data_IF_652851230153
#
_entry.id   IF_652851230153
#
_cell.length_a   1.000
_cell.length_b   1.000
_cell.length_c   1.000
_cell.angle_alpha   90.00
_cell.angle_beta   90.00
_cell.angle_gamma   90.00
#
_symmetry.space_group_name_H-M   'P 1'
#
loop_
_entity.id
_entity.type
_entity.pdbx_description
1 polymer ?
#
# COMPACT_ATOMS: atom_id res chain seq x y z
N UNK A 1 8.03 6.98 -31.95
CA UNK A 1 8.28 5.34 -31.47
C UNK A 1 7.66 5.04 -30.23
N UNK A 2 6.85 3.92 -30.17
CA UNK A 2 5.81 3.68 -29.34
C UNK A 2 6.50 2.26 -28.86
N UNK A 3 7.70 2.79 -27.79
CA UNK A 3 7.65 2.01 -26.42
C UNK A 3 6.47 0.71 -25.99
N UNK A 4 5.98 -0.29 -27.19
CA UNK A 4 5.55 -1.22 -26.33
C UNK A 4 5.37 -1.89 -25.31
N UNK A 5 5.41 -1.56 -23.89
CA UNK A 5 5.48 -2.76 -23.47
C UNK A 5 4.63 -3.98 -23.11
N UNK A 6 4.64 -4.82 -23.65
CA UNK A 6 3.67 -6.21 -23.55
C UNK A 6 3.94 -6.52 -22.40
N UNK A 7 2.30 -6.22 -21.75
CA UNK A 7 2.58 -6.41 -20.29
C UNK A 7 1.78 -8.11 -20.45
N UNK A 8 1.68 -9.07 -19.60
CA UNK A 8 1.27 -10.68 -19.94
C UNK A 8 -0.46 -9.98 -20.32
N UNK A 9 -0.69 -10.22 -22.03
CA UNK A 9 -2.46 -9.57 -22.04
C UNK A 9 -3.07 -10.64 -21.54
N UNK A 10 -4.28 -10.76 -21.34
CA UNK A 10 -5.28 -11.78 -20.82
C UNK A 10 -5.55 -11.97 -22.27
N UNK A 11 -6.07 -12.88 -22.64
CA UNK A 11 -6.91 -12.96 -23.94
C UNK A 11 -8.67 -12.79 -23.76
N UNK A 12 -9.38 -12.02 -24.78
CA UNK A 12 -10.66 -11.64 -24.42
C UNK A 12 -11.36 -12.74 -23.42
N UNK A 13 -11.66 -11.37 -22.55
CA UNK A 13 -13.03 -12.61 -21.25
C UNK A 13 -12.08 -13.38 -20.56
N UNK A 14 -11.01 -13.51 -20.56
CA UNK A 14 -10.23 -14.31 -19.64
C UNK A 14 -9.97 -13.78 -18.27
N UNK A 15 -9.95 -14.73 -17.29
CA UNK A 15 -9.94 -14.29 -15.77
C UNK A 15 -9.36 -14.74 -15.35
N UNK A 16 -8.25 -13.83 -14.72
CA UNK A 16 -7.57 -15.00 -13.45
C UNK A 16 -7.96 -15.45 -12.27
N UNK A 17 -7.74 -16.55 -11.98
CA UNK A 17 -8.86 -17.23 -10.29
C UNK A 17 -7.43 -16.73 -9.31
N UNK A 18 -8.43 -15.96 -8.74
CA UNK A 18 -7.82 -15.70 -7.20
C UNK A 18 -8.68 -16.27 -6.27
N UNK A 19 -7.65 -16.13 -4.96
CA UNK A 19 -8.77 -16.49 -3.81
C UNK A 19 -9.82 -15.45 -3.23
N UNK A 20 -9.67 -13.71 -4.04
CA UNK A 20 -10.34 -13.23 -3.37
C UNK A 20 -9.92 -11.76 -3.47
N UNK A 21 -10.85 -10.65 -3.48
CA UNK A 21 -10.28 -9.56 -3.29
C UNK A 21 -10.86 -8.84 -1.78
N UNK A 22 -9.76 -8.49 -1.33
CA UNK A 22 -10.27 -7.82 0.37
C UNK A 22 -10.08 -6.05 -0.19
N UNK A 23 -10.78 -5.92 0.61
CA UNK A 23 -10.88 -3.72 0.93
C UNK A 23 -10.89 -3.63 2.26
N UNK A 24 -10.32 -2.53 2.56
CA UNK A 24 -10.51 -1.76 3.66
C UNK A 24 -10.03 -0.74 3.59
N UNK A 25 -11.37 -0.26 4.13
CA UNK A 25 -11.59 1.86 3.74
C UNK A 25 -11.87 2.42 5.45
N UNK A 26 -11.89 3.62 5.36
CA UNK A 26 -11.58 4.55 6.52
C UNK A 26 -10.27 4.45 6.71
N UNK A 27 -9.45 4.76 6.09
CA UNK A 27 -8.12 4.18 6.76
C UNK A 27 -7.26 5.94 6.82
N UNK A 28 -6.43 5.59 7.05
CA UNK A 28 -5.43 7.37 6.75
C UNK A 28 -4.07 6.63 6.44
N UNK A 29 -3.52 7.39 5.22
CA UNK A 29 -1.56 6.88 5.23
C UNK A 29 -0.90 8.28 5.70
N UNK A 30 -0.19 7.68 6.84
CA UNK A 30 0.99 8.65 7.80
C UNK A 30 2.09 8.17 6.68
N UNK A 31 2.72 9.12 7.64
CA UNK A 31 4.27 8.80 6.81
C UNK A 31 5.80 9.37 7.77
N UNK A 32 6.94 8.87 7.73
CA UNK A 32 7.78 9.08 8.62
C UNK A 32 8.80 9.35 7.75
N UNK A 33 9.13 10.42 7.33
CA UNK A 33 10.13 10.60 5.73
C UNK A 33 11.07 11.02 6.45
N UNK A 34 11.95 10.99 5.38
CA UNK A 34 13.81 11.15 5.11
C UNK A 34 13.57 11.37 6.32
N UNK A 35 14.17 10.31 7.16
CA UNK A 35 14.91 9.91 8.28
C UNK A 35 16.28 9.68 8.17
N UNK A 36 17.30 9.43 8.71
CA UNK A 36 18.66 9.03 8.72
C UNK A 36 18.54 7.67 8.70
N UNK A 37 18.59 6.51 7.59
CA UNK A 37 18.64 4.98 8.09
C UNK A 37 19.23 4.81 9.00
N UNK A 38 18.73 3.94 9.40
CA UNK A 38 19.75 2.99 10.33
C UNK A 38 19.31 1.96 11.32
N UNK A 39 19.96 1.08 11.78
CA UNK A 39 18.86 0.02 12.69
C UNK A 39 17.75 0.04 13.81
N UNK A 40 17.02 0.29 14.23
CA UNK A 40 16.03 0.11 14.93
C UNK A 40 15.08 1.33 14.94
N UNK A 41 15.22 2.35 13.19
CA UNK A 41 14.22 3.08 13.80
C UNK A 41 13.05 2.60 13.07
N UNK A 42 12.69 1.63 12.56
CA UNK A 42 11.55 1.37 12.38
C UNK A 42 10.82 1.06 13.48
N UNK A 43 11.18 -0.10 14.57
CA UNK A 43 11.39 -0.60 15.41
C UNK A 43 10.55 0.76 16.71
N UNK A 44 11.45 2.34 16.83
CA UNK A 44 10.99 3.19 17.61
C UNK A 44 10.20 3.55 17.00
N UNK A 45 9.49 3.64 15.44
CA UNK A 45 7.92 4.12 15.54
C UNK A 45 6.91 3.31 16.14
N UNK A 46 7.08 1.85 15.50
CA UNK A 46 5.97 0.76 15.48
C UNK A 46 5.71 0.68 16.89
N UNK A 47 7.10 -0.01 17.74
CA UNK A 47 6.81 0.45 19.44
C UNK A 47 6.10 1.80 20.01
N UNK A 48 6.13 2.66 19.21
CA UNK A 48 5.48 3.79 19.96
C UNK A 48 4.07 3.93 19.83
N UNK A 49 3.87 2.86 18.51
CA UNK A 49 2.54 2.71 17.88
C UNK A 49 1.82 1.76 19.03
N UNK A 50 2.55 0.59 19.41
CA UNK A 50 2.14 -0.36 19.67
C UNK A 50 2.17 -0.31 21.46
N UNK A 51 2.49 0.69 22.26
CA UNK A 51 2.47 1.25 23.70
C UNK A 51 0.99 2.21 23.38
N UNK A 52 0.54 2.95 22.47
CA UNK A 52 -0.49 3.72 22.32
C UNK A 52 -1.89 2.93 22.33
N UNK A 53 -1.68 1.28 21.84
CA UNK A 53 -2.78 0.39 21.61
C UNK A 53 -3.17 0.21 20.08
N UNK A 54 -2.62 1.23 19.31
CA UNK A 54 -2.47 1.91 18.10
C UNK A 54 -2.26 0.25 16.75
N UNK A 55 -3.07 -0.23 16.07
CA UNK A 55 -3.15 -0.94 15.00
C UNK A 55 -2.98 -0.38 13.66
N UNK A 56 -1.68 -1.35 13.22
CA UNK A 56 -1.43 -0.83 12.00
C UNK A 56 -1.86 -2.16 10.71
N UNK A 57 -2.17 -1.47 9.66
CA UNK A 57 -3.07 -2.22 8.69
C UNK A 57 -1.97 -2.44 7.29
N UNK A 58 -1.03 -1.82 7.10
CA UNK A 58 -0.32 -1.52 6.21
C UNK A 58 1.43 -0.99 5.94
N UNK A 59 2.39 -1.22 6.10
CA UNK A 59 3.66 -0.65 6.36
C UNK A 59 4.78 -0.89 4.93
N UNK A 60 5.00 0.05 4.50
CA UNK A 60 6.28 -0.08 3.28
C UNK A 60 7.49 0.88 4.30
N UNK A 61 8.43 0.33 4.02
CA UNK A 61 9.60 1.19 3.94
C UNK A 61 10.72 1.37 2.31
N UNK A 62 11.32 2.42 2.27
CA UNK A 62 11.90 2.80 1.22
C UNK A 62 13.42 3.51 1.67
N UNK A 63 14.31 3.41 0.94
CA UNK A 63 15.62 3.94 1.27
C UNK A 63 15.94 4.61 0.01
N UNK A 64 16.00 6.34 0.04
CA UNK A 64 16.29 6.81 -0.97
C UNK A 64 18.05 7.00 -1.49
N UNK A 65 18.51 7.66 -2.67
CA UNK A 65 19.68 7.54 -2.72
C UNK A 65 20.25 8.41 -1.94
N UNK A 66 19.52 8.99 -0.77
CA UNK A 66 20.31 10.08 0.06
C UNK A 66 20.59 8.95 1.29
N UNK A 67 20.80 8.51 1.91
CA UNK A 67 20.25 7.12 2.30
C UNK A 67 19.44 7.41 3.55
N UNK A 68 18.34 8.02 3.17
CA UNK A 68 17.38 8.31 3.95
C UNK A 68 16.14 7.64 4.12
N UNK A 69 16.01 7.12 5.00
CA UNK A 69 14.32 5.99 5.15
C UNK A 69 12.61 7.05 5.12
N UNK A 70 12.11 6.50 4.37
CA UNK A 70 10.99 6.33 4.32
C UNK A 70 9.70 5.54 4.80
N UNK A 71 9.35 5.67 6.03
CA UNK A 71 8.30 4.29 6.49
C UNK A 71 6.36 5.41 6.22
N UNK A 72 6.31 4.45 5.26
CA UNK A 72 4.20 4.58 5.04
C UNK A 72 3.73 3.54 5.50
N UNK A 73 2.72 4.13 6.57
CA UNK A 73 2.13 2.86 6.64
C UNK A 73 0.33 3.39 7.04
N UNK A 74 -0.96 2.90 7.19
CA UNK A 74 -2.23 2.66 7.07
C UNK A 74 -2.63 2.29 8.30
N UNK A 75 -3.45 3.45 9.21
CA UNK A 75 -3.93 3.27 10.54
C UNK A 75 -5.53 3.60 10.04
N UNK A 76 -5.71 3.31 11.49
CA UNK A 76 -7.57 3.66 11.00
C UNK A 76 -8.13 5.26 11.22
N UNK A 77 -9.04 5.82 10.60
CA UNK A 77 -9.12 7.15 10.24
C UNK A 77 -9.59 8.35 11.27
N UNK A 78 -9.85 7.29 11.99
CA UNK A 78 -10.42 8.08 13.65
C UNK A 78 -9.19 8.30 14.42
N UNK A 79 -7.97 7.22 13.88
CA UNK A 79 -7.17 7.22 15.17
C UNK A 79 -5.78 8.43 14.58
N UNK A 80 -5.96 8.88 13.34
CA UNK A 80 -5.19 9.59 12.71
C UNK A 80 -4.43 11.25 13.13
N UNK A 81 -5.31 11.69 14.35
CA UNK A 81 -4.81 13.05 14.95
C UNK A 81 -3.97 12.46 16.42
N UNK A 82 -4.49 11.13 16.98
CA UNK A 82 -3.95 10.53 18.17
C UNK A 82 -2.60 10.07 17.42
N UNK A 83 -2.52 9.42 16.61
CA UNK A 83 -1.26 9.10 15.75
C UNK A 83 0.15 9.97 15.92
N UNK A 84 -0.76 10.95 15.28
CA UNK A 84 0.07 12.48 14.72
C UNK A 84 0.64 12.82 15.56
N UNK A 85 0.11 12.69 16.65
CA UNK A 85 0.60 13.58 18.37
C UNK A 85 1.22 12.42 19.17
N UNK A 86 1.45 10.81 18.71
CA UNK A 86 1.92 10.10 19.18
C UNK A 86 3.29 10.03 18.58
N UNK A 87 3.45 9.78 17.10
CA UNK A 87 4.96 10.11 16.58
C UNK A 87 5.17 11.51 16.58
N UNK A 88 5.15 12.39 17.30
CA UNK A 88 5.61 13.64 16.81
C UNK A 88 6.98 13.95 17.77
N UNK A 89 7.24 13.03 18.74
CA UNK A 89 8.37 13.14 19.92
C UNK A 89 8.76 12.09 19.17
N UNK A 90 8.88 11.12 18.65
CA UNK A 90 9.54 10.15 17.81
C UNK A 90 10.37 10.28 16.35
N UNK A 91 9.64 11.00 15.96
CA UNK A 91 9.45 11.67 14.51
C UNK A 91 11.15 12.74 14.64
N UNK A 92 10.96 13.34 15.91
CA UNK A 92 12.06 14.59 16.11
C UNK A 92 13.44 13.91 16.65
N UNK A 93 12.83 12.93 17.70
CA UNK A 93 14.14 12.27 18.19
C UNK A 93 15.00 11.19 17.27
N UNK A 94 14.36 10.64 16.02
CA UNK A 94 14.74 9.97 14.69
C UNK A 94 15.46 10.85 13.67
N UNK A 95 15.08 12.00 13.90
CA UNK A 95 16.08 13.17 12.94
C UNK A 95 14.95 13.19 11.42
N UNK A 96 13.30 12.73 11.50
CA UNK A 96 12.75 12.72 10.79
C UNK A 96 12.35 14.25 10.09
N UNK A 97 12.98 14.30 8.43
CA UNK A 97 12.55 15.71 7.96
C UNK A 97 10.50 16.30 8.22
N UNK A 98 10.04 15.17 7.87
CA UNK A 98 8.56 15.33 7.84
C UNK A 98 7.77 14.20 8.11
N UNK A 99 6.43 14.29 9.01
CA UNK A 99 5.45 13.44 9.55
C UNK A 99 4.57 13.88 8.36
N UNK A 100 3.90 13.14 7.81
CA UNK A 100 3.31 13.33 6.88
C UNK A 100 1.78 12.39 7.63
N UNK A 101 0.62 13.01 7.77
CA UNK A 101 -0.78 12.05 7.91
C UNK A 101 -1.86 13.11 7.17
N UNK A 102 -3.14 12.37 6.95
CA UNK A 102 -4.37 12.89 7.02
C UNK A 102 -4.92 12.47 5.50
N UNK A 103 -3.63 11.14 4.44
CA UNK A 103 -5.26 11.35 3.24
C UNK A 103 -5.66 10.45 3.74
N UNK A 104 -6.99 10.12 3.66
CA UNK A 104 -8.12 9.38 3.12
C UNK A 104 -8.06 8.02 1.87
N UNK A 105 -7.88 6.97 2.39
CA UNK A 105 -7.17 5.76 1.49
C UNK A 105 -8.37 4.40 1.89
N UNK A 106 -8.33 3.91 1.03
CA UNK A 106 -8.60 2.44 0.94
C UNK A 106 -7.55 1.43 0.81
N UNK A 107 -7.05 0.49 0.96
CA UNK A 107 -6.58 -0.75 0.87
C UNK A 107 -7.33 -1.58 0.61
N UNK A 108 -6.65 -2.21 -1.13
CA UNK A 108 -7.52 -3.34 -1.84
C UNK A 108 -6.39 -3.85 -2.25
N UNK A 109 -6.65 -5.47 -2.29
CA UNK A 109 -5.97 -6.65 -2.08
C UNK A 109 -6.39 -7.44 -2.70
N UNK A 110 -5.81 -7.94 -4.00
CA UNK A 110 -5.75 -9.47 -4.21
C UNK A 110 -4.94 -10.60 -4.04
N UNK A 111 -5.83 -11.41 -3.30
CA UNK A 111 -4.54 -12.61 -2.42
C UNK A 111 -4.89 -14.48 -3.47
N UNK A 112 -4.39 -15.27 -3.67
CA UNK A 112 -4.33 -16.27 -4.10
C UNK A 112 -3.47 -16.89 -3.87
N UNK A 113 -3.31 -18.53 -4.27
CA UNK A 113 -2.23 -19.38 -3.82
C UNK A 113 -1.41 -19.52 -5.13
N UNK A 114 -1.66 -18.94 -6.46
CA UNK A 114 -1.07 -19.22 -7.69
C UNK A 114 0.25 -18.03 -8.03
N UNK A 115 0.38 -17.10 -6.74
CA UNK A 115 1.01 -16.32 -7.29
C UNK A 115 2.61 -16.05 -6.82
N UNK A 116 2.31 -17.14 -6.80
CA UNK A 116 4.29 -18.03 -6.36
C UNK A 116 4.76 -18.31 -8.12
N UNK A 117 3.77 -19.06 -8.65
CA UNK A 117 3.54 -19.92 -9.89
C UNK A 117 3.50 -19.06 -11.43
N UNK A 118 2.61 -18.27 -10.73
CA UNK A 118 2.12 -17.66 -12.45
C UNK A 118 2.48 -16.43 -12.74
N UNK A 119 4.07 -15.83 -13.49
CA UNK A 119 4.47 -14.19 -13.31
C UNK A 119 3.74 -13.92 -14.07
N UNK A 120 3.66 -12.59 -13.17
CA UNK A 120 2.97 -11.43 -14.08
C UNK A 120 1.75 -10.92 -13.62
N UNK A 121 1.10 -11.51 -12.54
CA UNK A 121 -0.28 -11.42 -11.66
C UNK A 121 -0.53 -9.59 -11.62
N UNK A 122 1.07 -9.47 -10.65
CA UNK A 122 0.88 -7.66 -9.96
C UNK A 122 0.72 -7.09 -11.33
N UNK A 123 1.57 -7.25 -12.56
CA UNK A 123 1.73 -6.60 -13.64
C UNK A 123 -0.25 -6.01 -14.20
N UNK A 124 -0.80 -7.24 -14.21
CA UNK A 124 -1.88 -7.18 -14.71
C UNK A 124 -3.13 -7.01 -13.45
N UNK A 125 -2.87 -6.80 -12.48
CA UNK A 125 -3.61 -5.76 -11.67
C UNK A 125 -2.95 -4.50 -11.58
N UNK A 126 -2.08 -4.02 -11.63
CA UNK A 126 -1.54 -2.66 -11.95
C UNK A 126 -1.86 -2.41 -13.38
N UNK A 127 -1.70 -2.49 -14.33
CA UNK A 127 -2.71 -2.32 -15.68
C UNK A 127 -4.26 -2.21 -15.50
N UNK A 128 -4.43 -3.26 -15.11
CA UNK A 128 -6.12 -2.81 -14.93
C UNK A 128 -6.91 -1.30 -14.10
N UNK A 129 -6.08 -1.39 -12.83
CA UNK A 129 -6.03 -0.03 -11.94
C UNK A 129 -5.44 1.37 -12.48
N UNK A 130 -5.06 1.22 -13.51
CA UNK A 130 -4.43 2.10 -14.36
C UNK A 130 -5.31 2.70 -15.73
N UNK A 131 -5.52 1.49 -16.15
CA UNK A 131 -6.83 1.77 -16.92
C UNK A 131 -7.97 2.10 -16.78
N UNK A 132 -8.34 2.38 -15.28
CA UNK A 132 -9.69 2.60 -14.41
C UNK A 132 -9.21 4.39 -14.36
N UNK A 133 -8.02 4.69 -14.34
CA UNK A 133 -7.58 5.75 -14.01
C UNK A 133 -7.27 6.19 -12.55
N UNK A 134 -7.21 4.79 -11.70
CA UNK A 134 -6.91 4.68 -10.66
C UNK A 134 -5.41 4.19 -10.13
N UNK A 135 -4.63 5.78 -9.49
CA UNK A 135 -3.60 5.96 -8.94
C UNK A 135 -3.31 5.01 -7.67
N UNK A 136 -1.93 4.42 -7.68
CA UNK A 136 -1.69 3.84 -6.72
C UNK A 136 -1.01 4.51 -6.10
N UNK A 137 -0.97 4.86 -4.57
CA UNK A 137 -0.27 5.44 -3.44
C UNK A 137 0.79 4.99 -3.08
N UNK A 138 0.46 3.30 -2.79
CA UNK A 138 1.49 2.70 -1.92
C UNK A 138 1.37 1.38 -1.97
N UNK A 139 2.39 0.18 -2.38
CA UNK A 139 2.26 -0.80 -2.61
C UNK A 139 3.14 -2.46 -2.00
N UNK A 140 2.44 -3.34 -1.55
CA UNK A 140 3.39 -4.12 -0.38
C UNK A 140 2.89 -5.41 -0.90
N UNK A 141 3.72 -6.41 -0.99
CA UNK A 141 3.37 -7.71 -1.97
C UNK A 141 4.19 -8.58 -0.90
N UNK A 142 3.30 -9.92 -0.81
CA UNK A 142 3.84 -11.59 -0.47
C UNK A 142 3.68 -12.47 -1.23
N UNK A 143 4.03 -13.42 -0.83
CA UNK A 143 4.12 -14.39 -1.75
C UNK A 143 2.25 -15.30 -2.16
N UNK A 144 1.46 -14.67 -1.35
CA UNK A 144 -0.11 -14.76 -1.98
C UNK A 144 -0.61 -13.34 -1.89
N UNK A 145 -0.01 -12.31 -1.81
CA UNK A 145 -1.21 -11.25 -1.58
C UNK A 145 -0.28 -9.90 -2.40
N UNK A 146 -1.67 -9.34 -3.00
CA UNK A 146 -0.80 -7.96 -3.98
C UNK A 146 -1.71 -6.61 -2.73
N UNK A 147 -0.93 -5.64 -2.46
CA UNK A 147 -1.67 -4.64 -1.63
C UNK A 147 -1.44 -3.26 -2.23
N UNK A 148 -2.47 -2.41 -2.34
CA UNK A 148 -2.54 -1.61 -2.97
C UNK A 148 -2.68 -0.36 -2.25
N UNK A 149 -2.28 0.97 -1.84
CA UNK A 149 -3.18 1.59 -1.64
C UNK A 149 -3.56 2.38 -2.25
N UNK A 150 -5.17 3.27 -2.04
CA UNK A 150 -5.05 4.01 -3.41
C UNK A 150 -5.98 5.20 -2.47
N UNK A 151 -6.37 6.53 -3.24
CA UNK A 151 -7.55 7.34 -2.73
C UNK A 151 -8.85 6.99 -2.22
N UNK A 152 -9.71 7.11 -0.94
CA UNK A 152 -10.28 6.16 -0.81
C UNK A 152 -11.37 6.94 -1.94
N UNK A 153 -11.83 7.94 -2.36
CA UNK A 153 -12.82 7.56 -3.11
C UNK A 153 -12.78 7.15 -4.58
N UNK A 154 -11.63 6.45 -4.74
CA UNK A 154 -11.36 5.48 -5.92
C UNK A 154 -11.92 4.26 -5.50
N UNK A 155 -11.82 4.01 -4.44
CA UNK A 155 -12.24 2.58 -3.72
C UNK A 155 -13.12 1.63 -4.88
N UNK A 156 -14.62 2.37 -5.37
CA UNK A 156 -15.11 1.36 -6.05
C UNK A 156 -14.68 1.05 -7.42
N UNK A 157 -13.84 2.24 -8.06
CA UNK A 157 -13.46 2.16 -9.41
C UNK A 157 -12.19 1.12 -9.27
N UNK A 158 -11.44 1.00 -8.13
CA UNK A 158 -10.41 -0.07 -8.40
C UNK A 158 -11.33 -1.51 -8.01
N UNK A 159 -11.92 -1.95 -6.88
CA UNK A 159 -12.95 -2.87 -6.92
C UNK A 159 -13.40 -3.04 -8.23
N UNK A 160 -14.16 -2.84 -9.02
CA UNK A 160 -14.58 -2.87 -10.47
C UNK A 160 -13.58 -3.43 -11.35
N UNK A 161 -12.19 -2.47 -11.53
CA UNK A 161 -11.14 -2.51 -12.88
C UNK A 161 -10.54 -4.33 -12.03
N UNK A 162 -10.46 -4.12 -10.79
CA UNK A 162 -9.79 -5.69 -10.36
C UNK A 162 -10.69 -6.84 -10.36
N UNK A 163 -11.91 -6.72 -10.70
CA UNK A 163 -12.77 -7.57 -10.60
C UNK A 163 -12.91 -8.03 -12.36
N UNK A 164 -13.11 -6.88 -12.84
CA UNK A 164 -12.64 -7.30 -14.33
C UNK A 164 -11.63 -8.17 -14.71
N UNK A 165 -10.79 -7.95 -14.03
CA UNK A 165 -9.04 -9.09 -14.67
C UNK A 165 -9.16 -10.47 -13.82
N UNK A 166 -9.99 -10.52 -12.53
CA UNK A 166 -9.72 -11.33 -11.71
C UNK A 166 -11.14 -12.19 -11.12
N UNK A 167 -10.92 -13.61 -11.19
CA UNK A 167 -12.38 -14.68 -10.79
C UNK A 167 -12.06 -14.91 -9.58
N UNK A 168 -13.22 -14.47 -8.47
CA UNK A 168 -13.48 -14.90 -7.25
C UNK A 168 -14.00 -16.46 -7.58
N UNK A 169 -13.48 -17.19 -6.75
CA UNK A 169 -14.09 -18.72 -6.28
C UNK A 169 -16.14 -18.79 -6.21
#
# INVERSE_FOLDING_TARGET
>A
MSTGWQFAQLGPGEKIKVGGVINHKGLCLMGVMSTPDRPGLVAAIFQALGRAHLNVQFIVQTIDLNNDSHVQFCIAAEDCEYVTETLRPVAAALGAKKLTSGLPVALVSVFGPDFRERPGIAGIAFAALAAAGVNILAISTSISTISCVIAEQDNQTALDALHSVFALP
#
